data_IF_332000014852
#
_entry.id   IF_332000014852
#
_cell.length_a   1.000
_cell.length_b   1.000
_cell.length_c   1.000
_cell.angle_alpha   90.00
_cell.angle_beta   90.00
_cell.angle_gamma   90.00
#
_symmetry.space_group_name_H-M   'P 1'
#
loop_
_entity.id
_entity.type
_entity.pdbx_description
1 polymer ?
#
# COMPACT_ATOMS: atom_id res chain seq x y z
N UNK A 1 7.48 13.96 -23.10
CA UNK A 1 7.64 12.41 -21.92
C UNK A 1 6.45 12.71 -21.05
N UNK A 2 5.70 11.17 -21.26
CA UNK A 2 4.74 10.99 -20.49
C UNK A 2 5.19 10.07 -19.23
N UNK A 3 4.73 10.58 -17.91
CA UNK A 3 4.72 9.66 -16.82
C UNK A 3 4.73 8.15 -17.11
N UNK A 4 5.57 7.19 -15.91
CA UNK A 4 5.19 6.30 -16.78
C UNK A 4 3.97 5.70 -15.63
N UNK A 5 3.10 4.49 -16.02
CA UNK A 5 1.68 4.02 -15.21
C UNK A 5 2.61 3.70 -13.99
N UNK A 6 1.52 4.30 -13.05
CA UNK A 6 1.92 3.99 -11.60
C UNK A 6 1.69 1.95 -11.14
N UNK A 7 2.68 1.39 -10.96
CA UNK A 7 2.63 0.24 -10.85
C UNK A 7 1.84 -0.40 -9.47
N UNK A 8 1.45 0.42 -8.47
CA UNK A 8 0.63 -0.32 -7.48
C UNK A 8 -0.69 1.50 -7.05
N UNK A 9 -1.42 1.39 -6.79
CA UNK A 9 -2.83 2.45 -6.72
C UNK A 9 -3.05 1.75 -5.12
N UNK A 10 -3.27 3.06 -4.85
CA UNK A 10 -3.76 3.37 -3.56
C UNK A 10 -5.42 3.48 -3.66
N UNK A 11 -6.30 3.15 -3.10
CA UNK A 11 -7.46 3.13 -3.19
C UNK A 11 -7.63 3.94 -1.90
N UNK A 12 -8.78 5.44 -1.97
CA UNK A 12 -9.57 6.03 -0.81
C UNK A 12 -11.06 5.82 -1.17
N UNK A 13 -11.74 5.96 -0.71
CA UNK A 13 -13.45 6.44 -0.49
C UNK A 13 -14.09 7.09 -0.02
N UNK A 14 -15.01 8.05 -0.35
CA UNK A 14 -15.17 9.50 0.52
C UNK A 14 -16.38 9.17 1.90
N UNK A 15 -16.89 7.94 1.37
CA UNK A 15 -17.93 7.52 2.75
C UNK A 15 -16.77 7.35 4.15
N UNK A 16 -15.76 6.76 3.96
CA UNK A 16 -14.59 6.26 4.61
C UNK A 16 -14.41 7.93 5.44
N UNK A 17 -13.98 8.62 4.61
CA UNK A 17 -13.76 10.04 5.42
C UNK A 17 -14.48 10.58 5.70
N UNK A 18 -15.32 10.48 5.18
CA UNK A 18 -16.97 11.30 6.35
C UNK A 18 -17.37 10.43 7.22
N UNK A 19 -17.21 9.33 7.24
CA UNK A 19 -17.48 8.02 8.81
C UNK A 19 -16.67 8.21 9.52
N UNK A 20 -15.04 8.25 9.24
CA UNK A 20 -13.96 9.00 10.49
C UNK A 20 -14.20 9.89 10.69
N UNK A 21 -14.31 11.38 10.07
CA UNK A 21 -14.66 12.41 10.85
C UNK A 21 -15.92 12.88 11.15
N UNK A 22 -17.09 11.69 10.82
CA UNK A 22 -17.91 12.25 12.48
C UNK A 22 -18.34 11.41 13.06
N UNK A 23 -17.08 9.91 13.31
CA UNK A 23 -16.78 9.29 14.72
C UNK A 23 -15.57 10.15 15.38
N UNK A 24 -14.78 10.69 15.35
CA UNK A 24 -13.77 11.83 15.87
C UNK A 24 -14.23 12.99 16.06
N UNK A 25 -15.48 12.94 15.53
CA UNK A 25 -16.01 14.90 16.30
C UNK A 25 -17.35 14.41 17.07
N UNK A 26 -17.68 13.31 17.31
CA UNK A 26 -18.95 12.71 18.00
C UNK A 26 -18.65 11.91 19.29
N UNK A 27 -17.96 11.14 18.56
CA UNK A 27 -17.38 10.05 19.52
C UNK A 27 -16.27 10.07 20.26
N UNK A 28 -16.07 10.29 21.67
CA UNK A 28 -15.05 10.50 22.89
C UNK A 28 -13.46 9.41 22.22
N UNK A 29 -14.30 9.03 21.62
CA UNK A 29 -13.03 7.23 21.52
C UNK A 29 -12.40 7.20 20.24
N UNK A 30 -13.12 7.90 19.29
CA UNK A 30 -12.57 8.08 17.81
C UNK A 30 -12.28 6.16 17.24
N UNK A 31 -13.44 5.55 17.38
CA UNK A 31 -13.02 4.16 17.67
C UNK A 31 -12.02 3.39 16.65
N UNK A 32 -12.51 3.97 15.14
CA UNK A 32 -11.54 3.45 13.54
C UNK A 32 -10.07 3.37 13.85
N UNK A 33 -9.52 3.49 15.17
CA UNK A 33 -8.33 3.67 15.24
C UNK A 33 -7.39 4.39 16.36
N UNK A 34 -8.76 5.32 16.97
CA UNK A 34 -8.43 6.65 17.66
C UNK A 34 -7.94 7.65 17.61
N UNK A 35 -7.47 7.91 15.87
CA UNK A 35 -7.28 9.08 15.73
C UNK A 35 -7.52 10.27 14.58
N UNK A 36 -7.81 10.87 14.83
CA UNK A 36 -7.93 12.05 13.77
C UNK A 36 -7.42 11.96 12.92
N UNK A 37 -8.08 11.58 11.49
CA UNK A 37 -7.74 11.63 9.87
C UNK A 37 -6.82 10.00 9.83
N UNK A 38 -7.38 9.01 10.58
CA UNK A 38 -6.51 7.46 10.26
C UNK A 38 -6.52 6.73 8.88
N UNK A 39 -7.68 7.07 8.32
CA UNK A 39 -7.85 6.61 6.71
C UNK A 39 -6.86 7.66 6.04
N UNK A 40 -6.35 8.81 6.16
CA UNK A 40 -5.41 9.39 5.30
C UNK A 40 -4.06 9.00 6.04
N UNK A 41 -4.05 9.50 7.34
CA UNK A 41 -2.54 8.74 7.31
C UNK A 41 -2.13 6.95 7.29
N UNK A 42 -2.97 6.30 7.02
CA UNK A 42 -2.74 5.28 6.55
C UNK A 42 -2.67 4.72 5.13
N UNK A 43 -3.02 5.78 4.32
CA UNK A 43 -3.10 6.10 3.24
C UNK A 43 -1.66 6.66 2.86
N UNK A 44 -1.32 7.85 3.73
CA UNK A 44 0.37 8.05 3.37
C UNK A 44 1.37 7.27 3.85
N UNK A 45 1.05 6.46 5.13
CA UNK A 45 1.81 5.68 5.34
C UNK A 45 2.25 4.50 4.32
N UNK A 46 1.20 4.07 3.94
CA UNK A 46 1.20 3.11 2.14
C UNK A 46 1.61 3.48 1.09
N UNK A 47 1.52 5.20 1.15
CA UNK A 47 2.45 5.90 0.19
C UNK A 47 3.88 5.70 0.53
N UNK A 48 4.08 6.07 1.21
CA UNK A 48 5.53 6.05 1.90
C UNK A 48 6.25 4.73 1.51
N UNK A 49 5.56 4.16 2.38
CA UNK A 49 6.21 2.78 1.88
C UNK A 49 6.37 1.75 0.78
N UNK A 50 5.61 1.97 -0.03
CA UNK A 50 5.43 1.70 -1.48
C UNK A 50 6.52 2.45 -2.19
N UNK A 51 6.85 4.14 -2.11
CA UNK A 51 7.63 5.07 -2.61
C UNK A 51 8.97 4.42 -1.97
N UNK A 52 9.06 4.24 -1.24
CA UNK A 52 10.18 3.50 -0.54
C UNK A 52 11.25 2.35 -1.33
N UNK A 53 10.71 2.31 -2.37
CA UNK A 53 11.08 1.14 -3.46
C UNK A 53 11.13 2.16 -4.64
N UNK A 54 11.44 2.70 -4.79
CA UNK A 54 11.49 4.07 -5.80
C UNK A 54 10.56 3.69 -7.19
N UNK A 55 9.70 3.39 -6.74
CA UNK A 55 8.34 3.76 -7.41
C UNK A 55 7.22 4.97 -6.66
N UNK A 56 6.63 5.33 -7.95
CA UNK A 56 5.71 6.47 -7.32
C UNK A 56 4.04 5.40 -7.64
N UNK A 57 3.54 5.32 -6.31
CA UNK A 57 2.38 4.75 -6.19
C UNK A 57 1.35 6.19 -6.87
N UNK A 58 0.12 5.41 -7.60
CA UNK A 58 -0.51 6.27 -7.66
C UNK A 58 -2.57 6.35 -6.44
N UNK A 59 -2.54 7.15 -6.32
CA UNK A 59 -3.33 7.66 -4.82
C UNK A 59 -5.12 7.82 -6.04
N UNK A 60 -5.96 7.12 -5.67
CA UNK A 60 -7.82 7.17 -6.74
C UNK A 60 -8.41 7.09 -5.61
N UNK A 61 -9.46 7.82 -6.16
CA UNK A 61 -11.24 7.22 -5.42
C UNK A 61 -11.29 6.36 -5.98
N UNK A 62 -12.11 5.18 -5.41
CA UNK A 62 -12.60 3.78 -6.01
C UNK A 62 -13.61 4.27 -6.96
N UNK A 63 -14.51 5.06 -6.68
CA UNK A 63 -15.70 5.87 -7.70
C UNK A 63 -14.91 6.08 -9.08
N UNK A 64 -13.77 5.78 -9.07
CA UNK A 64 -13.04 6.68 -10.55
C UNK A 64 -12.07 5.59 -10.85
N UNK A 65 -11.49 4.59 -10.12
CA UNK A 65 -10.55 3.60 -10.35
C UNK A 65 -11.37 2.67 -11.48
N UNK A 66 -10.44 2.17 -12.60
CA UNK A 66 -10.88 1.53 -13.05
C UNK A 66 -10.74 0.08 -13.00
N UNK A 67 -11.59 -0.36 -12.16
CA UNK A 67 -11.65 -1.37 -11.75
C UNK A 67 -11.75 -2.96 -12.72
N UNK A 68 -11.89 -2.71 -14.15
CA UNK A 68 -11.74 -3.55 -15.40
C UNK A 68 -10.37 -3.93 -15.60
N UNK A 69 -9.54 -3.13 -15.85
CA UNK A 69 -8.00 -3.06 -15.80
C UNK A 69 -7.81 -3.90 -14.95
N UNK A 70 -7.52 -5.15 -14.67
CA UNK A 70 -7.09 -6.10 -13.72
C UNK A 70 -6.23 -6.69 -13.78
N UNK A 71 -5.80 -7.29 -15.20
CA UNK A 71 -4.97 -7.79 -15.40
C UNK A 71 -3.10 -7.49 -14.84
N UNK A 72 -3.07 -8.25 -14.31
CA UNK A 72 -1.32 -7.61 -13.36
C UNK A 72 -1.03 -6.64 -12.67
N UNK A 73 -2.84 -5.80 -12.86
CA UNK A 73 -2.14 -4.86 -11.71
C UNK A 73 -2.71 -4.93 -9.89
N UNK A 74 -1.89 -4.24 -9.39
CA UNK A 74 -1.81 -4.23 -7.51
C UNK A 74 -2.89 -3.26 -7.10
N UNK A 75 -3.84 -3.35 -6.69
CA UNK A 75 -4.57 -2.15 -5.74
C UNK A 75 -4.65 -2.69 -4.11
N UNK A 76 -4.44 -1.17 -3.59
CA UNK A 76 -4.25 -1.21 -1.88
C UNK A 76 -5.51 -0.66 -1.40
N UNK A 77 -6.29 -1.20 -0.86
CA UNK A 77 -6.76 -0.60 0.21
C UNK A 77 -6.70 -0.46 1.93
N UNK A 78 -5.79 0.93 2.10
CA UNK A 78 -5.37 0.98 3.32
C UNK A 78 -6.39 1.43 4.54
N UNK A 79 -6.67 0.50 5.72
CA UNK A 79 -7.99 1.22 6.87
C UNK A 79 -8.81 2.07 6.37
N UNK A 80 -9.23 1.94 5.17
CA UNK A 80 -10.94 2.38 4.40
C UNK A 80 -11.90 1.90 5.23
N UNK A 81 -12.57 2.67 6.52
CA UNK A 81 -13.76 2.32 7.21
C UNK A 81 -14.65 1.68 7.18
N UNK A 82 -15.14 2.27 5.64
CA UNK A 82 -16.53 2.04 5.11
C UNK A 82 -16.16 1.38 3.57
N UNK A 83 -17.05 0.17 3.28
CA UNK A 83 -16.93 -0.14 2.18
C UNK A 83 -18.38 -0.10 1.75
N UNK A 84 -18.52 1.01 0.47
CA UNK A 84 -19.84 0.61 0.11
C UNK A 84 -20.38 -0.26 -0.63
N UNK A 85 -21.34 -0.77 -0.80
CA UNK A 85 -22.30 -1.66 -1.78
C UNK A 85 -21.75 -1.71 -2.85
N UNK A 86 -22.00 -0.64 -3.67
CA UNK A 86 -21.50 -0.43 -4.80
C UNK A 86 -20.20 -0.93 -5.46
N UNK A 87 -19.00 -0.80 -4.69
CA UNK A 87 -17.79 -1.55 -5.09
C UNK A 87 -17.53 -2.92 -4.37
N UNK A 88 -18.42 -3.50 -3.67
CA UNK A 88 -18.12 -5.12 -4.18
C UNK A 88 -18.39 -5.98 -4.90
N UNK A 89 -19.03 -6.09 -5.85
CA UNK A 89 -19.19 -6.22 -7.22
C UNK A 89 -18.05 -6.10 -7.89
N UNK A 90 -17.22 -4.47 -7.58
CA UNK A 90 -16.33 -4.29 -8.30
C UNK A 90 -15.08 -4.76 -8.06
N UNK A 91 -14.76 -5.35 -6.59
CA UNK A 91 -13.70 -5.71 -5.88
C UNK A 91 -13.31 -7.45 -6.39
N UNK A 92 -14.75 -7.67 -6.51
CA UNK A 92 -14.65 -9.12 -7.15
C UNK A 92 -13.99 -9.54 -8.24
N UNK A 93 -14.87 -8.77 -9.05
CA UNK A 93 -14.81 -8.58 -10.33
C UNK A 93 -13.03 -8.81 -10.99
N UNK A 94 -12.54 -7.33 -9.99
CA UNK A 94 -11.25 -7.28 -10.09
C UNK A 94 -10.16 -7.86 -9.64
N UNK A 95 -10.02 -8.88 -8.66
CA UNK A 95 -9.71 -10.51 -8.22
C UNK A 95 -9.84 -11.05 -9.22
N UNK A 96 -11.37 -11.36 -9.41
CA UNK A 96 -11.59 -12.84 -10.26
C UNK A 96 -11.07 -12.58 -11.68
N UNK A 97 -10.31 -11.25 -12.47
CA UNK A 97 -9.48 -11.19 -13.32
C UNK A 97 -8.10 -10.86 -13.43
N UNK A 98 -7.69 -11.25 -12.61
CA UNK A 98 -6.44 -11.33 -12.19
C UNK A 98 -5.80 -10.13 -11.96
N UNK A 99 -6.47 -9.20 -10.91
CA UNK A 99 -5.89 -7.99 -9.46
C UNK A 99 -5.33 -9.05 -8.79
N UNK A 100 -4.07 -8.38 -8.20
CA UNK A 100 -3.79 -8.12 -6.32
C UNK A 100 -4.74 -7.11 -5.77
N UNK A 101 -5.58 -7.67 -4.61
CA UNK A 101 -5.68 -6.84 -3.88
C UNK A 101 -5.23 -6.98 -2.58
N UNK A 102 -4.49 -5.70 -1.77
CA UNK A 102 -4.20 -5.76 -0.39
C UNK A 102 -5.21 -4.80 0.53
N UNK A 103 -5.81 -5.83 1.39
CA UNK A 103 -6.54 -4.83 2.52
C UNK A 103 -5.92 -4.66 3.67
N UNK A 104 -5.99 -3.77 4.44
CA UNK A 104 -5.52 -3.36 5.58
C UNK A 104 -6.71 -3.14 6.67
N UNK A 105 -5.99 -2.65 7.96
CA UNK A 105 -6.79 -2.16 9.28
C UNK A 105 -8.30 -2.68 9.02
N UNK A 106 -9.23 -1.48 9.35
CA UNK A 106 -10.34 -2.01 9.62
C UNK A 106 -11.20 -1.71 8.78
N UNK A 107 -10.66 -1.96 7.14
CA UNK A 107 -11.53 -2.06 5.54
C UNK A 107 -12.24 -2.58 5.54
N UNK A 108 -13.58 -2.29 5.17
CA UNK A 108 -15.00 -2.43 5.46
C UNK A 108 -15.45 -2.77 6.78
N UNK A 109 -15.27 -2.25 7.51
CA UNK A 109 -15.79 -2.54 9.11
C UNK A 109 -17.48 -1.74 9.18
N UNK A 110 -17.64 -0.61 8.10
CA UNK A 110 -18.91 -0.03 7.79
C UNK A 110 -19.34 -0.36 6.37
N UNK A 111 -20.38 -0.37 6.00
CA UNK A 111 -21.14 0.12 4.83
C UNK A 111 -20.97 1.38 4.51
N UNK A 112 -22.07 2.33 4.07
CA UNK A 112 -22.07 3.42 3.37
C UNK A 112 -23.26 4.63 4.26
N UNK A 113 -23.80 3.35 5.49
CA UNK A 113 -25.01 3.65 6.15
C UNK A 113 -24.64 3.69 7.61
N UNK A 114 -23.02 2.74 7.85
CA UNK A 114 -22.39 2.75 9.03
C UNK A 114 -23.30 1.66 10.03
N UNK A 115 -23.66 0.56 8.89
CA UNK A 115 -23.80 -0.55 9.29
C UNK A 115 -22.64 -1.56 9.59
N UNK A 116 -22.58 -2.18 10.42
CA UNK A 116 -21.34 -3.21 10.60
C UNK A 116 -21.14 -4.59 9.50
N UNK A 117 -20.40 -4.22 8.46
CA UNK A 117 -20.68 -5.68 7.74
C UNK A 117 -20.65 -6.84 8.71
N UNK A 118 -19.60 -6.99 9.77
CA UNK A 118 -19.22 -8.26 10.26
C UNK A 118 -20.40 -9.11 10.96
N UNK A 119 -21.59 -8.30 11.04
CA UNK A 119 -22.64 -8.97 12.14
C UNK A 119 -23.43 -9.80 11.76
N UNK A 120 -23.19 -9.81 10.47
CA UNK A 120 -24.49 -11.11 9.90
C UNK A 120 -23.92 -12.03 8.73
N UNK A 121 -22.23 -11.96 8.65
CA UNK A 121 -20.93 -12.46 7.86
C UNK A 121 -21.04 -11.16 6.62
N UNK A 122 -19.41 -11.56 6.72
CA UNK A 122 -18.75 -10.41 6.33
C UNK A 122 -19.17 -10.70 4.64
N UNK A 123 -19.99 -9.89 3.39
CA UNK A 123 -20.27 -9.70 2.27
C UNK A 123 -19.27 -10.30 0.85
N UNK A 124 -17.92 -10.04 1.55
CA UNK A 124 -16.53 -10.43 0.72
C UNK A 124 -15.80 -11.72 1.13
N UNK A 125 -16.21 -12.47 2.13
CA UNK A 125 -15.68 -13.73 2.62
C UNK A 125 -15.77 -14.39 1.98
N UNK A 126 -15.76 -14.80 0.61
CA UNK A 126 -15.65 -15.78 -0.51
C UNK A 126 -14.33 -15.10 -1.09
N UNK A 127 -14.30 -14.17 -1.91
CA UNK A 127 -13.52 -13.00 -2.18
C UNK A 127 -12.01 -12.88 -1.36
N UNK A 128 -12.29 -12.51 0.05
CA UNK A 128 -10.97 -12.41 1.14
C UNK A 128 -10.76 -13.62 1.46
N UNK A 129 -11.29 -14.64 1.14
CA UNK A 129 -11.14 -16.24 1.69
C UNK A 129 -11.36 -16.40 3.17
N UNK A 130 -11.53 -15.11 4.39
CA UNK A 130 -12.09 -15.18 5.59
C UNK A 130 -12.74 -14.28 6.18
N UNK A 131 -13.56 -14.49 7.14
CA UNK A 131 -14.23 -13.53 8.13
C UNK A 131 -13.85 -12.87 8.64
N UNK A 132 -13.76 -12.11 9.73
CA UNK A 132 -13.75 -11.61 11.12
C UNK A 132 -14.43 -11.89 12.34
N UNK A 133 -13.76 -12.59 12.71
CA UNK A 133 -14.35 -13.48 14.23
C UNK A 133 -14.63 -12.06 15.42
N UNK A 134 -13.74 -11.44 15.48
CA UNK A 134 -13.41 -10.46 16.71
C UNK A 134 -12.34 -9.27 16.29
N UNK A 135 -12.55 -8.38 16.90
CA UNK A 135 -11.87 -6.96 16.87
C UNK A 135 -11.48 -6.81 18.39
N UNK A 136 -10.11 -7.17 18.57
CA UNK A 136 -9.58 -6.73 20.17
C UNK A 136 -8.85 -5.61 20.48
N UNK A 137 -8.95 -4.91 21.16
CA UNK A 137 -8.26 -3.82 21.58
C UNK A 137 -7.31 -4.08 22.09
N UNK A 138 -5.82 -4.59 21.63
CA UNK A 138 -4.56 -5.32 22.11
C UNK A 138 -3.52 -3.75 22.82
N UNK A 139 -3.54 -2.52 22.45
CA UNK A 139 -3.00 -1.60 23.25
C UNK A 139 -2.90 -0.82 22.25
N UNK A 140 -2.07 0.59 22.48
CA UNK A 140 -2.19 1.91 21.61
C UNK A 140 -1.04 1.64 20.33
N UNK A 141 -0.14 0.76 20.60
CA UNK A 141 0.68 0.08 20.07
C UNK A 141 0.76 -1.01 20.28
N UNK A 142 1.44 -2.27 18.88
CA UNK A 142 1.46 -3.47 19.28
C UNK A 142 2.34 -3.64 17.84
N UNK A 143 3.06 -5.21 18.14
CA UNK A 143 3.50 -6.13 17.11
C UNK A 143 2.63 -7.35 16.70
N UNK A 144 2.11 -7.26 15.61
CA UNK A 144 1.48 -8.28 14.43
C UNK A 144 2.62 -9.07 14.31
N UNK A 145 2.00 -10.77 14.84
CA UNK A 145 2.89 -11.42 14.27
C UNK A 145 4.32 -11.16 15.15
N UNK A 146 5.23 -11.45 14.41
CA UNK A 146 6.99 -11.05 14.84
C UNK A 146 7.59 -9.62 14.53
N UNK A 147 7.22 -8.72 13.58
CA UNK A 147 7.66 -7.62 13.15
C UNK A 147 6.99 -6.65 13.10
N UNK A 148 5.08 -7.27 12.40
CA UNK A 148 4.48 -5.73 11.94
C UNK A 148 3.98 -4.87 12.60
N UNK A 149 4.58 -3.33 13.03
CA UNK A 149 3.86 -2.79 13.87
C UNK A 149 2.47 -2.13 13.58
N UNK A 150 1.76 -2.19 14.25
CA UNK A 150 -0.12 -2.12 14.12
C UNK A 150 -0.71 -1.25 15.52
N UNK A 151 -1.57 -0.74 15.35
CA UNK A 151 -2.28 0.15 16.42
C UNK A 151 -3.57 0.16 16.43
N UNK A 152 -4.15 -0.34 18.25
CA UNK A 152 -5.25 -0.78 18.49
C UNK A 152 -6.19 -1.81 18.71
N UNK A 153 -6.41 -1.70 17.25
CA UNK A 153 -7.08 -3.29 16.65
C UNK A 153 -6.44 -4.50 16.56
N UNK A 154 -6.72 -5.34 17.47
CA UNK A 154 -6.16 -6.67 16.44
C UNK A 154 -7.62 -7.35 15.91
N UNK A 155 -7.41 -8.03 14.09
CA UNK A 155 -8.13 -8.16 14.02
C UNK A 155 -8.31 -9.85 14.13
N UNK A 156 -9.35 -10.67 13.78
CA UNK A 156 -8.85 -12.08 14.25
C UNK A 156 -9.93 -12.53 12.96
N UNK A 157 -9.41 -13.33 12.40
CA UNK A 157 -9.88 -14.02 11.20
C UNK A 157 -9.90 -15.94 11.80
N UNK A 158 -11.73 -15.98 10.93
CA UNK A 158 -11.38 -17.41 10.31
C UNK A 158 -11.57 -17.47 9.20
N UNK A 159 -10.52 -18.19 8.84
CA UNK A 159 -10.35 -18.50 7.37
C UNK A 159 -11.20 -19.54 6.61
N UNK A 160 -11.81 -18.90 5.67
CA UNK A 160 -12.25 -20.04 4.78
C UNK A 160 -11.78 -20.83 3.97
N UNK A 161 -10.16 -20.94 3.70
CA UNK A 161 -9.37 -21.36 2.87
C UNK A 161 -8.34 -21.78 3.96
N UNK A 162 -7.25 -22.69 3.59
CA UNK A 162 -6.39 -23.10 4.67
C UNK A 162 -4.62 -22.13 4.30
N UNK A 163 -4.49 -21.31 3.34
CA UNK A 163 -3.99 -20.19 3.57
C UNK A 163 -4.13 -19.36 4.37
N UNK A 164 -3.25 -19.59 5.29
CA UNK A 164 -3.13 -18.40 6.20
C UNK A 164 -1.66 -17.63 6.26
N UNK A 165 -1.86 -16.70 6.57
CA UNK A 165 -0.41 -15.79 5.87
C UNK A 165 0.19 -15.97 7.44
N UNK A 166 -0.07 -15.53 8.17
CA UNK A 166 -0.16 -14.80 9.41
C UNK A 166 -0.75 -15.19 10.98
N UNK A 167 -0.07 -15.65 11.72
CA UNK A 167 -0.93 -16.22 13.17
C UNK A 167 -0.02 -15.10 14.07
N UNK A 168 -0.75 -14.75 15.57
CA UNK A 168 -0.31 -13.50 16.01
C UNK A 168 -1.16 -14.38 17.62
N UNK A 169 -0.43 -15.14 18.54
CA UNK A 169 -0.68 -15.56 19.79
C UNK A 169 -1.75 -17.16 19.46
N UNK A 170 -1.51 -17.17 18.51
CA UNK A 170 -2.37 -18.77 18.07
C UNK A 170 -3.60 -18.49 17.32
N UNK A 171 -4.18 -16.76 17.00
CA UNK A 171 -5.36 -16.75 16.48
C UNK A 171 -4.85 -15.92 15.24
N UNK A 172 -5.44 -16.31 14.09
CA UNK A 172 -5.38 -16.02 12.41
C UNK A 172 -4.91 -14.68 12.35
N UNK A 173 -4.47 -13.78 11.89
CA UNK A 173 -4.13 -12.37 11.97
C UNK A 173 -3.77 -11.96 10.31
N UNK A 174 -3.58 -12.66 9.66
CA UNK A 174 -3.53 -12.70 8.04
C UNK A 174 -3.55 -13.29 7.46
N UNK A 175 -4.56 -13.29 6.02
CA UNK A 175 -4.77 -14.73 5.09
C UNK A 175 -4.39 -14.08 4.09
N UNK A 176 -4.05 -14.88 3.21
CA UNK A 176 -3.76 -14.89 1.68
C UNK A 176 -5.10 -16.05 0.96
N UNK A 177 -5.42 -15.34 -0.06
CA UNK A 177 -6.91 -15.67 -0.99
C UNK A 177 -6.15 -15.50 -2.06
N UNK A 178 -6.51 -16.80 -3.01
CA UNK A 178 -6.60 -16.49 -4.46
C UNK A 178 -8.37 -16.98 -5.13
N UNK A 179 -8.43 -16.01 -5.38
CA UNK A 179 -10.35 -16.16 -6.33
C UNK A 179 -9.90 -15.55 -7.89
N UNK A 180 -10.59 -16.49 -8.17
CA UNK A 180 -10.43 -16.54 -10.04
C UNK A 180 -9.09 -16.40 -10.53
N UNK A 181 -8.54 -15.41 -10.90
CA UNK A 181 -6.98 -15.29 -11.51
C UNK A 181 -6.05 -14.55 -10.36
N UNK A 182 -6.72 -14.21 -9.57
CA UNK A 182 -6.17 -13.25 -8.70
C UNK A 182 -6.15 -13.57 -7.68
N UNK A 183 -5.80 -12.34 -6.36
CA UNK A 183 -5.21 -12.75 -5.21
C UNK A 183 -5.57 -11.70 -4.36
N UNK A 184 -6.22 -11.58 -3.21
CA UNK A 184 -6.05 -10.77 -2.13
C UNK A 184 -4.97 -11.10 -0.36
N UNK A 185 -4.18 -10.59 -0.21
CA UNK A 185 -3.74 -10.12 1.21
C UNK A 185 -4.97 -9.44 1.49
N UNK A 186 -5.22 -9.73 3.24
CA UNK A 186 -6.10 -9.28 3.88
C UNK A 186 -5.23 -9.36 5.46
N UNK A 187 -5.29 -7.91 5.91
CA UNK A 187 -4.14 -8.12 7.18
C UNK A 187 -5.45 -7.33 8.55
N UNK A 188 -6.16 -7.30 8.75
CA UNK A 188 -7.39 -6.31 9.54
C UNK A 188 -7.25 -5.96 10.77
N UNK A 189 -5.78 -5.78 10.72
CA UNK A 189 -4.95 -4.63 11.55
C UNK A 189 -4.73 -3.58 11.20
N UNK A 190 -4.71 -2.45 11.73
CA UNK A 190 -4.71 -1.13 11.34
C UNK A 190 -2.82 -0.86 11.64
N UNK A 191 -2.13 -1.73 10.25
CA UNK A 191 -0.21 -1.47 10.23
C UNK A 191 0.23 -0.47 9.80
N UNK A 192 -0.62 0.47 9.06
CA UNK A 192 0.13 1.52 8.19
C UNK A 192 0.27 2.67 9.87
N UNK A 193 -1.08 2.75 10.25
CA UNK A 193 -0.87 3.91 11.57
C UNK A 193 0.23 2.99 12.86
N UNK A 194 0.28 1.48 12.59
CA UNK A 194 1.62 1.74 13.55
C UNK A 194 2.48 1.57 13.20
N UNK A 195 2.95 1.64 11.64
CA UNK A 195 4.03 2.06 11.16
C UNK A 195 4.26 3.51 11.28
N UNK A 196 3.38 4.19 11.11
CA UNK A 196 3.50 6.06 10.64
C UNK A 196 3.97 6.63 12.08
N UNK A 197 3.51 5.39 13.52
CA UNK A 197 4.35 6.68 14.36
C UNK A 197 4.57 5.82 15.37
N UNK A 198 5.78 4.40 14.50
CA UNK A 198 6.72 3.79 15.25
C UNK A 198 7.65 3.41 14.48
N UNK A 199 7.15 2.56 13.45
CA UNK A 199 8.37 2.40 12.62
C UNK A 199 7.99 2.19 11.18
N UNK A 200 8.53 2.55 10.21
CA UNK A 200 8.14 2.23 8.63
C UNK A 200 8.94 0.83 8.08
N UNK A 201 10.20 0.81 8.90
CA UNK A 201 11.09 -0.11 8.21
C UNK A 201 10.26 -1.25 7.96
N UNK A 202 9.49 -2.18 9.14
CA UNK A 202 8.72 -3.59 8.72
C UNK A 202 7.45 -3.06 7.47
N UNK A 203 6.85 -2.12 7.69
CA UNK A 203 5.81 -1.88 7.11
C UNK A 203 6.17 -1.54 5.57
N UNK A 204 7.99 -1.08 5.18
CA UNK A 204 8.14 -1.08 4.21
C UNK A 204 8.28 -2.18 3.43
N UNK A 205 8.62 -3.32 4.24
CA UNK A 205 9.05 -4.60 3.87
C UNK A 205 8.06 -5.31 3.82
N UNK A 206 7.10 -5.21 4.25
CA UNK A 206 5.74 -5.77 4.13
C UNK A 206 4.91 -4.88 3.00
N UNK A 207 5.21 -4.00 2.45
CA UNK A 207 4.85 -3.85 0.92
C UNK A 207 5.90 -3.99 -0.25
N UNK A 208 6.98 -4.01 0.03
CA UNK A 208 7.99 -4.48 -1.05
C UNK A 208 7.86 -5.74 -1.26
N UNK A 209 6.94 -7.20 0.01
CA UNK A 209 7.06 -8.16 -0.68
C UNK A 209 6.07 -8.51 -1.12
N UNK A 210 4.67 -7.55 -0.86
CA UNK A 210 2.89 -7.73 -1.32
C UNK A 210 2.89 -7.00 -2.57
N UNK A 211 3.86 -6.27 -2.72
CA UNK A 211 3.94 -5.43 -4.05
C UNK A 211 5.31 -5.85 -4.97
N UNK A 212 5.86 -7.05 -4.80
CA UNK A 212 6.76 -7.26 -5.64
C UNK A 212 6.90 -7.04 -7.11
N UNK A 213 6.17 -7.65 -7.52
CA UNK A 213 5.60 -8.26 -8.76
C UNK A 213 5.78 -6.67 -9.70
N UNK A 214 4.66 -5.85 -9.59
CA UNK A 214 4.44 -4.77 -9.89
C UNK A 214 5.18 -3.66 -9.70
N UNK A 215 6.22 -4.07 -8.45
CA UNK A 215 7.65 -2.77 -8.36
C UNK A 215 8.67 -3.36 -9.63
N UNK A 216 8.86 -4.82 -9.66
CA UNK A 216 9.54 -5.27 -10.68
C UNK A 216 9.81 -5.25 -11.94
N UNK A 217 7.96 -4.95 -12.19
CA UNK A 217 7.59 -4.75 -13.48
C UNK A 217 7.24 -3.00 -13.59
N UNK A 218 7.91 -2.34 -13.11
CA UNK A 218 8.40 -0.58 -13.05
C UNK A 218 9.64 -0.73 -14.17
N UNK A 219 9.23 0.83 -15.02
CA UNK A 219 10.62 0.66 -15.59
C UNK A 219 11.90 1.32 -14.80
N UNK A 220 11.71 1.82 -13.79
CA UNK A 220 12.82 2.14 -12.34
C UNK A 220 12.38 1.82 -11.46
N UNK A 221 12.69 1.44 -10.51
CA UNK A 221 12.64 0.45 -8.89
C UNK A 221 14.38 1.07 -8.31
N UNK A 222 14.29 1.07 -6.94
CA UNK A 222 15.32 0.47 -6.05
C UNK A 222 15.51 -0.63 -6.17
N UNK A 223 16.82 -1.30 -5.46
CA UNK A 223 17.14 -2.60 -5.46
C UNK A 223 16.96 -2.66 -3.96
N UNK A 224 17.03 -1.82 -3.08
CA UNK A 224 16.80 -1.76 -1.56
C UNK A 224 15.90 -1.04 -1.06
N UNK A 225 15.46 -0.52 -0.28
CA UNK A 225 13.96 0.02 0.17
C UNK A 225 14.96 1.58 0.59
N UNK A 226 14.85 3.00 -0.19
CA UNK A 226 15.33 3.86 0.31
C UNK A 226 14.26 5.01 0.93
N UNK A 227 14.30 5.25 2.36
CA UNK A 227 13.36 5.89 3.02
C UNK A 227 14.03 7.64 2.86
N UNK A 228 13.25 8.52 2.77
CA UNK A 228 13.27 9.87 2.43
C UNK A 228 14.21 10.31 1.13
N UNK A 229 13.98 9.14 -0.06
CA UNK A 229 14.47 9.36 -1.31
C UNK A 229 12.76 9.30 -2.03
N UNK A 230 12.77 9.80 -2.78
CA UNK A 230 11.50 10.01 -3.84
C UNK A 230 12.07 9.77 -5.60
N UNK A 231 11.62 8.98 -6.07
CA UNK A 231 11.62 8.82 -7.12
C UNK A 231 10.64 8.89 -8.89
N UNK A 232 10.59 9.74 -9.46
CA UNK A 232 9.54 9.22 -10.59
C UNK A 232 10.01 9.23 -11.87
N UNK A 233 9.34 8.47 -12.45
CA UNK A 233 9.78 7.98 -13.89
C UNK A 233 9.10 8.31 -14.77
N UNK A 234 9.94 8.81 -15.82
CA UNK A 234 8.92 8.89 -17.35
C UNK A 234 9.84 8.47 -18.62
N UNK A 235 8.99 8.32 -19.57
CA UNK A 235 9.15 7.88 -20.71
C UNK A 235 8.65 8.15 -22.06
N UNK A 236 9.99 8.17 -22.70
CA UNK A 236 9.93 8.66 -24.58
C UNK A 236 10.75 7.70 -25.07
N UNK A 237 10.24 7.15 -26.33
CA UNK A 237 11.01 6.52 -27.32
C UNK A 237 12.34 6.44 -27.11
N UNK A 238 12.51 4.65 -26.40
CA UNK A 238 13.73 4.30 -26.23
C UNK A 238 14.46 4.90 -25.25
N UNK A 239 14.02 6.23 -24.25
CA UNK A 239 14.72 6.62 -23.63
C UNK A 239 14.09 6.62 -21.99
N UNK A 240 14.43 6.70 -20.87
CA UNK A 240 13.96 6.12 -19.70
C UNK A 240 14.88 7.66 -19.37
N UNK A 241 13.34 8.58 -17.92
CA UNK A 241 14.36 9.85 -16.99
C UNK A 241 13.73 9.18 -16.16
N UNK A 242 14.89 9.26 -15.05
CA UNK A 242 14.34 9.32 -13.40
C UNK A 242 14.47 10.93 -13.00
N UNK A 243 13.58 11.22 -12.39
CA UNK A 243 13.80 12.13 -11.60
C UNK A 243 13.61 11.81 -10.10
N UNK A 244 14.97 12.25 -9.26
CA UNK A 244 15.56 11.79 -8.31
C UNK A 244 15.64 12.93 -7.04
N UNK A 245 14.71 12.95 -5.51
CA UNK A 245 14.84 13.75 -4.36
C UNK A 245 15.39 13.21 -3.84
N UNK A 246 16.53 13.30 -2.82
CA UNK A 246 17.12 12.98 -1.61
C UNK A 246 16.72 13.81 -0.99
N UNK A 247 15.58 13.73 0.24
CA UNK A 247 15.34 14.58 1.32
C UNK A 247 16.29 14.18 2.81
N UNK A 248 17.32 13.28 2.75
CA UNK A 248 18.03 13.13 3.90
C UNK A 248 19.01 14.45 3.73
N UNK A 249 19.44 14.61 5.39
CA UNK A 249 20.08 15.42 5.56
C UNK A 249 21.85 15.48 4.90
N UNK A 250 21.98 13.76 4.35
CA UNK A 250 23.32 13.01 3.74
C UNK A 250 23.15 12.77 2.43
N UNK A 251 24.49 12.72 1.54
CA UNK A 251 24.17 11.73 0.41
C UNK A 251 23.39 10.70 0.22
N UNK A 252 22.84 10.58 -0.58
CA UNK A 252 22.54 9.38 -0.56
C UNK A 252 22.50 8.47 -2.15
N UNK A 253 23.59 7.32 -1.99
CA UNK A 253 23.81 6.15 -2.79
C UNK A 253 22.42 5.53 -2.99
N UNK A 254 22.08 5.06 -4.18
CA UNK A 254 21.03 4.61 -4.20
C UNK A 254 21.54 3.84 -6.00
N UNK A 255 20.81 2.76 -5.70
CA UNK A 255 21.17 1.57 -6.60
C UNK A 255 20.04 1.07 -7.52
N UNK A 256 20.10 1.55 -8.09
CA UNK A 256 18.79 1.34 -9.30
C UNK A 256 18.19 0.10 -9.81
N UNK A 257 17.31 -0.79 -10.18
CA UNK A 257 16.86 -1.16 -11.38
C UNK A 257 16.20 -0.29 -12.42
N UNK A 258 16.84 -0.41 -13.47
CA UNK A 258 16.39 0.46 -14.77
C UNK A 258 16.18 -0.47 -16.17
N UNK A 259 15.86 -2.04 -15.91
CA UNK A 259 15.58 -3.42 -17.16
C UNK A 259 16.30 -3.01 -18.25
N UNK A 260 15.76 -2.87 -19.58
CA UNK A 260 17.01 -2.65 -20.50
C UNK A 260 17.26 -1.26 -20.60
N UNK A 261 17.65 -0.19 -19.91
CA UNK A 261 18.32 0.98 -19.94
C UNK A 261 19.64 1.14 -19.26
N UNK A 262 20.43 0.89 -19.57
CA UNK A 262 21.87 0.90 -19.22
C UNK A 262 23.03 1.74 -19.30
N UNK A 263 22.71 2.30 -20.35
CA UNK A 263 23.76 3.91 -19.71
C UNK A 263 23.22 5.21 -19.34
N UNK A 264 23.49 5.66 -18.23
CA UNK A 264 22.85 6.97 -17.57
C UNK A 264 23.71 8.03 -18.13
N UNK A 265 23.01 9.20 -17.83
CA UNK A 265 23.72 10.69 -17.95
C UNK A 265 22.97 11.64 -17.21
N UNK A 266 23.46 12.26 -16.43
CA UNK A 266 23.03 13.06 -15.62
C UNK A 266 22.78 14.47 -16.39
N UNK A 267 21.30 14.94 -16.29
CA UNK A 267 21.17 15.89 -16.82
C UNK A 267 21.09 17.28 -16.38
N UNK A 268 20.74 16.92 -15.24
CA UNK A 268 20.44 18.28 -14.37
C UNK A 268 20.72 17.63 -12.55
N UNK A 269 21.17 18.43 -11.80
CA UNK A 269 21.51 18.46 -10.52
C UNK A 269 22.60 17.93 -10.20
N UNK A 270 23.23 18.19 -8.46
CA UNK A 270 23.80 17.60 -7.87
C UNK A 270 24.30 15.86 -7.46
N UNK A 271 24.67 15.47 -9.20
CA UNK A 271 24.86 14.20 -8.87
C UNK A 271 25.84 13.25 -9.27
N UNK A 272 26.07 11.95 -9.26
CA UNK A 272 27.09 11.22 -9.87
C UNK A 272 26.41 9.67 -10.19
N UNK A 273 26.84 9.32 -11.17
CA UNK A 273 26.43 7.92 -11.84
C UNK A 273 27.84 6.85 -11.99
N UNK A 274 27.37 5.71 -10.91
CA UNK A 274 28.62 4.36 -11.45
C UNK A 274 27.77 3.15 -12.19
N UNK A 275 27.59 2.81 -12.76
CA UNK A 275 26.60 2.00 -13.42
C UNK A 275 25.37 2.24 -13.28
N UNK A 276 24.75 1.50 -12.44
CA UNK A 276 23.30 1.59 -12.01
C UNK A 276 23.19 2.50 -10.61
N UNK A 277 23.72 2.66 -9.96
CA UNK A 277 24.19 3.25 -8.85
C UNK A 277 24.46 5.05 -9.04
N UNK A 278 23.37 5.43 -8.42
CA UNK A 278 23.23 6.99 -8.35
C UNK A 278 23.81 7.62 -6.96
N UNK A 279 24.20 8.60 -7.05
CA UNK A 279 24.35 9.18 -5.68
C UNK A 279 24.02 10.64 -5.69
N UNK A 280 23.17 10.77 -5.22
CA UNK A 280 22.28 12.28 -5.05
C UNK A 280 22.97 13.21 -3.86
N UNK A 281 23.44 14.65 -3.76
CA UNK A 281 23.46 15.54 -2.54
C UNK A 281 22.55 15.57 -1.84
N UNK A 282 22.85 15.66 -0.33
CA UNK A 282 22.17 16.26 0.41
C UNK A 282 20.97 17.57 0.26
N UNK A 283 19.59 16.66 0.46
CA UNK A 283 18.54 18.49 -0.08
C UNK A 283 18.75 18.28 -1.49
N UNK A 284 19.33 17.73 -2.20
CA UNK A 284 19.26 17.66 -3.66
C UNK A 284 18.93 17.11 -4.45
N UNK A 285 17.76 17.28 -6.04
CA UNK A 285 17.64 16.11 -6.90
C UNK A 285 18.34 16.20 -8.04
N UNK A 286 18.20 15.12 -8.69
CA UNK A 286 18.71 14.85 -9.47
C UNK A 286 17.91 14.57 -10.92
N UNK A 287 18.46 15.12 -12.17
CA UNK A 287 17.38 14.18 -13.38
C UNK A 287 18.63 12.99 -14.21
N UNK A 288 18.33 12.06 -14.58
CA UNK A 288 18.84 11.16 -14.68
C UNK A 288 18.63 10.48 -16.06
N UNK A 289 18.70 10.27 -17.20
CA UNK A 289 18.61 9.93 -18.49
C UNK A 289 19.33 9.06 -18.72
N UNK A 290 18.68 7.51 -18.82
CA UNK A 290 19.08 6.54 -19.18
C UNK A 290 18.38 5.92 -20.87
N UNK A 291 19.53 5.44 -21.69
CA UNK A 291 19.77 4.96 -22.93
C UNK A 291 19.75 3.78 -22.86
N UNK A 292 19.55 2.59 -23.84
CA UNK A 292 19.25 1.38 -24.33
C UNK A 292 20.65 1.18 -24.81
#
# INVERSE_FOLDING_TARGET
MKPAPAPVTLLYNIASLRIQRRNAETLASGEEGRQASACMKSLAAAYEAVSAWGVTPEVADMATFDWDDAAGRTAVIPHMVALPSEFRPRIESFVRNGGKLIVTGLSGFYDENMRCLFMNGFPLKSCFGAEVSEFKVAGEYFTLGEELPAHLWRGILVPASDETMMTDGGDVAAVRNRYGRGEVVWVPSPIELGGYHRDMVPLTAFYGRECRDAIDAAPASFRTPEPDVLMRTMRKEGVLTTVIVNKRPESAAIRLRTGRYGVPRVIYGDASVKGAQVTVGADRCAVVVWSR
#
